data_IF_952789747166
#
_entry.id   IF_952789747166
#
_cell.length_a   1.000
_cell.length_b   1.000
_cell.length_c   1.000
_cell.angle_alpha   90.00
_cell.angle_beta   90.00
_cell.angle_gamma   90.00
#
_symmetry.space_group_name_H-M   'P 1'
#
loop_
_entity.id
_entity.type
_entity.pdbx_description
1 polymer ?
#
# COMPACT_ATOMS: atom_id res chain seq x y z
N UNK A 1 -31.97 13.39 2.69
CA UNK A 1 -32.10 11.93 1.44
C UNK A 1 -30.84 12.14 0.87
N UNK A 2 -29.87 12.74 0.27
CA UNK A 2 -28.42 12.74 0.47
C UNK A 2 -27.79 11.64 0.74
N UNK A 3 -27.49 11.69 2.29
CA UNK A 3 -26.98 10.98 2.92
C UNK A 3 -27.01 9.40 2.76
N UNK A 4 -28.73 9.16 2.43
CA UNK A 4 -29.22 7.83 2.76
C UNK A 4 -29.16 7.39 0.87
N UNK A 5 -28.41 7.96 0.23
CA UNK A 5 -28.09 7.31 -0.92
C UNK A 5 -27.10 6.87 -1.14
N UNK A 6 -27.53 5.18 -1.66
CA UNK A 6 -26.14 4.81 -1.55
C UNK A 6 -25.30 4.84 -2.72
N UNK A 7 -25.93 5.49 -3.58
CA UNK A 7 -24.69 6.12 -5.26
C UNK A 7 -23.99 6.89 -4.58
N UNK A 8 -24.23 8.00 -3.97
CA UNK A 8 -23.75 9.10 -3.41
C UNK A 8 -22.51 8.58 -2.14
N UNK A 9 -23.12 7.62 -1.29
CA UNK A 9 -22.40 7.29 -0.09
C UNK A 9 -21.94 5.67 0.15
N UNK A 10 -20.41 5.98 0.22
CA UNK A 10 -19.90 4.44 0.56
C UNK A 10 -19.48 4.53 1.70
N UNK A 11 -19.67 3.42 2.72
CA UNK A 11 -19.28 2.92 3.74
C UNK A 11 -17.97 2.27 3.66
N UNK A 12 -16.83 2.77 4.49
CA UNK A 12 -15.42 1.97 4.72
C UNK A 12 -15.31 1.67 6.14
N UNK A 13 -16.53 0.60 6.52
CA UNK A 13 -17.02 -0.10 7.76
C UNK A 13 -15.45 -0.20 8.51
N UNK A 14 -14.61 -1.49 7.76
CA UNK A 14 -13.26 -1.82 8.88
C UNK A 14 -12.33 -0.72 9.06
N UNK A 15 -12.99 0.89 8.75
CA UNK A 15 -11.32 1.84 9.40
C UNK A 15 -12.45 2.82 9.59
N UNK A 16 -14.23 2.85 10.03
CA UNK A 16 -14.85 3.86 10.63
C UNK A 16 -14.82 5.09 9.89
N UNK A 17 -14.58 5.20 8.06
CA UNK A 17 -14.94 6.18 7.11
C UNK A 17 -15.86 6.08 6.30
N UNK A 18 -16.71 7.32 6.12
CA UNK A 18 -17.63 7.38 5.13
C UNK A 18 -17.08 8.62 4.10
N UNK A 19 -17.14 7.59 2.61
CA UNK A 19 -17.38 8.61 1.47
C UNK A 19 -18.52 9.23 0.97
N UNK A 20 -18.19 10.43 0.59
CA UNK A 20 -19.06 11.43 0.19
C UNK A 20 -19.23 12.16 -1.55
N UNK A 21 -19.73 11.15 -2.67
CA UNK A 21 -19.28 11.62 -3.79
C UNK A 21 -20.54 13.31 -3.57
N UNK A 22 -19.97 14.44 -3.57
CA UNK A 22 -20.84 16.08 -3.70
C UNK A 22 -21.12 16.08 -5.12
N UNK A 23 -20.46 15.55 -6.15
CA UNK A 23 -20.72 15.86 -7.22
C UNK A 23 -21.99 14.79 -8.35
N UNK A 24 -21.99 14.25 -7.39
CA UNK A 24 -23.46 12.86 -7.93
C UNK A 24 -24.68 13.74 -8.35
N UNK A 25 -25.23 13.23 -9.52
CA UNK A 25 -26.56 13.96 -10.19
C UNK A 25 -27.28 13.87 -9.32
N UNK A 26 -27.36 12.67 -8.30
CA UNK A 26 -28.75 12.26 -7.33
C UNK A 26 -27.82 12.96 -5.72
N UNK A 27 -26.55 13.90 -5.40
CA UNK A 27 -27.24 14.57 -4.54
C UNK A 27 -25.85 15.53 -4.99
N UNK A 28 -26.64 16.17 -5.53
CA UNK A 28 -25.87 17.83 -5.39
C UNK A 28 -25.37 18.52 -4.03
N UNK A 29 -24.29 18.88 -3.27
CA UNK A 29 -24.46 19.26 -1.67
C UNK A 29 -22.92 20.08 -2.10
N UNK A 30 -22.87 21.25 -1.02
CA UNK A 30 -21.54 21.59 -1.16
C UNK A 30 -21.02 21.15 -0.04
N UNK A 31 -19.91 21.20 0.01
CA UNK A 31 -18.51 20.95 1.02
C UNK A 31 -19.05 21.84 2.33
N UNK A 32 -19.21 23.02 2.44
CA UNK A 32 -19.79 23.56 3.66
C UNK A 32 -21.23 23.36 4.04
N UNK A 33 -21.92 22.95 3.53
CA UNK A 33 -23.83 22.87 3.59
C UNK A 33 -23.60 21.44 4.43
N UNK A 34 -23.26 20.73 3.60
CA UNK A 34 -22.61 18.95 4.10
C UNK A 34 -21.50 19.28 5.74
N UNK A 35 -20.43 19.72 6.11
CA UNK A 35 -20.28 20.38 7.33
C UNK A 35 -20.96 21.11 8.03
N UNK A 36 -21.76 21.97 8.00
CA UNK A 36 -22.59 22.57 8.58
C UNK A 36 -24.16 21.25 9.31
N UNK A 37 -24.02 20.71 7.94
CA UNK A 37 -25.43 19.71 8.39
C UNK A 37 -24.93 18.93 9.33
N UNK A 38 -23.40 17.96 9.47
CA UNK A 38 -23.03 16.86 10.29
C UNK A 38 -21.98 17.41 11.39
N UNK A 39 -22.22 18.50 11.20
CA UNK A 39 -21.43 19.35 13.09
C UNK A 39 -22.85 19.72 14.11
N UNK A 40 -23.83 19.83 12.66
CA UNK A 40 -25.22 20.24 13.54
C UNK A 40 -25.67 18.28 14.31
N UNK A 41 -25.52 17.58 13.78
CA UNK A 41 -26.16 16.53 13.83
C UNK A 41 -24.95 15.82 15.24
N UNK A 42 -23.84 15.83 14.83
CA UNK A 42 -23.02 15.54 15.69
C UNK A 42 -23.39 16.30 17.08
N UNK A 43 -23.50 17.28 17.29
CA UNK A 43 -23.68 17.94 18.58
C UNK A 43 -24.89 17.76 19.02
N UNK A 44 -25.76 17.39 18.08
CA UNK A 44 -27.42 17.15 18.76
C UNK A 44 -26.96 15.47 19.32
N UNK A 45 -26.59 14.68 19.07
CA UNK A 45 -26.09 13.12 19.21
C UNK A 45 -25.10 13.12 19.84
N UNK A 46 -24.13 13.67 20.26
CA UNK A 46 -23.17 13.63 21.30
C UNK A 46 -22.05 13.23 20.45
N UNK A 47 -21.88 13.30 18.84
CA UNK A 47 -20.97 12.68 18.20
C UNK A 47 -19.46 13.72 17.86
N UNK A 48 -18.69 13.04 17.90
CA UNK A 48 -17.50 13.72 16.85
C UNK A 48 -17.77 13.38 15.84
N UNK A 49 -17.59 15.00 14.91
CA UNK A 49 -17.56 14.09 13.39
C UNK A 49 -16.59 15.30 12.85
N UNK A 50 -16.02 14.19 11.77
CA UNK A 50 -14.80 15.00 11.04
C UNK A 50 -15.55 14.88 9.73
N UNK A 51 -15.09 15.71 9.09
CA UNK A 51 -15.54 16.19 7.66
C UNK A 51 -14.34 16.99 7.17
N UNK A 52 -13.71 16.22 5.94
CA UNK A 52 -12.10 16.53 5.40
C UNK A 52 -12.68 16.18 3.42
N UNK A 53 -12.18 17.12 2.63
CA UNK A 53 -11.73 17.13 1.44
C UNK A 53 -11.01 15.63 0.82
N UNK A 54 -11.56 15.37 -0.16
CA UNK A 54 -10.21 14.68 -0.68
C UNK A 54 -9.10 15.12 -0.89
N UNK A 55 -8.16 14.54 -0.85
CA UNK A 55 -6.70 15.51 -0.40
C UNK A 55 -6.03 14.43 -2.12
N UNK A 56 -5.35 14.93 -3.23
CA UNK A 56 -4.57 14.27 -4.09
C UNK A 56 -3.15 14.04 -3.17
N UNK A 57 -2.77 12.49 -3.64
CA UNK A 57 -1.80 11.85 -3.30
C UNK A 57 -0.83 11.71 -4.47
N UNK A 58 0.48 11.59 -4.76
CA UNK A 58 1.67 11.37 -5.44
C UNK A 58 2.55 10.80 -5.05
N UNK A 59 2.63 9.44 -5.66
CA UNK A 59 4.24 9.03 -5.52
C UNK A 59 5.36 9.98 -6.49
N UNK A 60 5.78 10.31 -5.21
CA UNK A 60 7.21 11.33 -6.08
C UNK A 60 8.04 10.54 -7.21
N UNK A 61 8.55 11.65 -7.79
CA UNK A 61 9.02 11.80 -9.20
C UNK A 61 10.39 10.48 -9.07
N UNK A 62 10.61 10.35 -7.88
CA UNK A 62 11.70 9.72 -7.39
C UNK A 62 12.29 8.84 -8.34
N UNK A 63 11.38 7.45 -8.32
CA UNK A 63 11.57 6.43 -9.32
C UNK A 63 11.90 6.93 -10.63
N UNK A 64 12.64 7.86 -11.22
CA UNK A 64 13.04 7.82 -12.81
C UNK A 64 12.90 6.66 -13.03
N UNK A 65 11.74 6.50 -13.95
CA UNK A 65 11.07 4.65 -14.54
C UNK A 65 11.59 3.53 -14.60
N UNK A 66 10.88 3.26 -13.54
CA UNK A 66 11.95 1.73 -13.00
C UNK A 66 12.47 0.82 -13.98
N UNK A 67 14.20 1.26 -14.18
CA UNK A 67 14.86 0.44 -14.98
C UNK A 67 14.58 -0.44 -14.59
N UNK A 68 13.87 -1.22 -15.82
CA UNK A 68 13.32 -2.78 -16.20
C UNK A 68 14.53 -2.93 -16.88
N UNK A 69 15.45 -3.82 -15.80
CA UNK A 69 16.26 -4.42 -16.39
C UNK A 69 16.01 -5.69 -16.84
N UNK A 70 15.68 -6.34 -18.00
CA UNK A 70 15.50 -7.49 -18.86
C UNK A 70 16.36 -8.42 -19.08
N UNK A 71 17.33 -8.50 -18.59
CA UNK A 71 18.61 -9.15 -18.10
C UNK A 71 19.37 -9.09 -17.22
N UNK A 72 19.85 -10.33 -16.29
CA UNK A 72 21.10 -10.04 -15.39
C UNK A 72 22.03 -9.34 -15.88
N UNK A 73 22.70 -9.42 -17.11
CA UNK A 73 23.54 -8.78 -17.93
C UNK A 73 23.44 -7.06 -17.53
N UNK A 74 22.00 -6.82 -17.43
CA UNK A 74 21.83 -5.68 -17.70
C UNK A 74 22.07 -5.08 -16.33
N UNK A 75 21.25 -5.82 -15.03
CA UNK A 75 21.52 -5.43 -13.83
C UNK A 75 23.05 -5.37 -13.46
N UNK A 76 23.71 -6.30 -13.60
CA UNK A 76 25.03 -6.58 -13.57
C UNK A 76 26.05 -5.23 -14.02
N UNK A 77 25.32 -4.43 -15.11
CA UNK A 77 26.35 -3.04 -15.99
C UNK A 77 25.56 -2.12 -15.05
N UNK A 78 24.56 -2.00 -14.16
CA UNK A 78 24.21 -1.12 -13.69
C UNK A 78 25.30 -1.20 -11.98
N UNK A 79 25.33 -2.69 -11.68
CA UNK A 79 25.80 -2.10 -10.41
C UNK A 79 27.66 -2.70 -10.38
N UNK A 80 28.44 -2.41 -11.80
CA UNK A 80 29.21 -2.89 -11.93
C UNK A 80 30.43 -2.50 -11.27
N UNK A 81 30.08 -2.19 -9.90
CA UNK A 81 31.24 -1.52 -9.16
C UNK A 81 31.34 -2.07 -7.60
N UNK A 82 29.75 -2.60 -7.28
CA UNK A 82 29.64 -2.72 -5.91
C UNK A 82 29.79 -3.93 -5.03
N UNK A 83 30.52 -4.15 -4.01
CA UNK A 83 30.07 -5.48 -3.64
C UNK A 83 29.20 -6.46 -3.98
N UNK A 84 29.73 -7.75 -4.23
CA UNK A 84 28.46 -8.29 -4.03
C UNK A 84 27.81 -9.04 -3.12
N UNK A 85 26.72 -8.76 -2.28
CA UNK A 85 26.11 -9.67 -1.37
C UNK A 85 26.40 -11.14 -1.24
N UNK A 86 27.46 -11.94 -0.22
CA UNK A 86 26.69 -13.60 -0.02
C UNK A 86 25.75 -13.60 0.17
N UNK A 87 24.35 -13.37 0.13
CA UNK A 87 22.98 -13.65 0.10
C UNK A 87 23.28 -15.18 -0.06
N UNK A 88 22.71 -16.05 1.41
CA UNK A 88 22.01 -17.77 0.95
C UNK A 88 20.77 -17.57 -0.05
N UNK A 89 21.11 -17.88 -1.08
CA UNK A 89 20.15 -17.73 -2.32
C UNK A 89 20.65 -18.43 -3.56
N UNK A 90 20.02 -18.83 -4.19
CA UNK A 90 20.23 -19.65 -5.82
C UNK A 90 19.62 -18.63 -6.86
N UNK A 91 18.65 -17.53 -6.46
CA UNK A 91 18.40 -16.19 -7.60
C UNK A 91 19.93 -15.29 -8.38
N UNK A 92 19.33 -15.28 -9.45
CA UNK A 92 20.48 -14.69 -10.02
C UNK A 92 21.23 -12.94 -10.18
N UNK A 93 19.98 -12.27 -9.48
CA UNK A 93 20.00 -11.66 -8.95
C UNK A 93 20.07 -10.68 -7.24
N UNK A 94 19.91 -11.89 -6.33
CA UNK A 94 19.99 -11.57 -5.52
C UNK A 94 20.80 -10.93 -4.75
N UNK A 95 22.50 -11.13 -5.45
CA UNK A 95 23.45 -11.28 -4.70
C UNK A 95 23.63 -9.14 -5.60
N UNK A 96 23.14 -8.62 -6.14
CA UNK A 96 23.15 -7.45 -6.28
C UNK A 96 22.16 -6.20 -5.31
N UNK A 97 21.60 -7.48 -3.90
CA UNK A 97 20.37 -6.90 -3.12
C UNK A 97 21.41 -6.50 -2.11
N UNK A 98 22.28 -5.52 -1.90
CA UNK A 98 23.48 -5.35 -0.69
C UNK A 98 22.59 -5.37 0.89
N UNK A 99 21.45 -5.01 0.64
CA UNK A 99 20.63 -4.76 2.07
C UNK A 99 20.14 -5.78 2.39
N UNK A 100 20.25 -7.35 1.93
CA UNK A 100 19.80 -8.70 2.41
C UNK A 100 20.88 -8.39 3.34
N UNK A 101 22.16 -8.10 3.21
CA UNK A 101 22.99 -8.92 3.62
C UNK A 101 22.91 -8.01 4.94
N UNK A 102 22.92 -6.34 4.98
CA UNK A 102 22.90 -5.36 5.96
C UNK A 102 21.80 -5.17 7.03
N UNK A 103 20.93 -6.72 6.77
CA UNK A 103 19.58 -6.68 7.70
C UNK A 103 19.71 -7.92 8.15
N UNK A 104 20.56 -8.90 7.46
CA UNK A 104 21.21 -9.85 8.25
C UNK A 104 20.06 -10.96 8.34
N UNK A 105 19.40 -10.99 6.37
CA UNK A 105 18.21 -11.66 6.07
C UNK A 105 18.48 -13.37 6.25
N UNK A 106 20.07 -13.60 5.86
CA UNK A 106 20.07 -14.93 5.67
C UNK A 106 19.79 -15.67 7.55
N UNK A 107 20.00 -14.83 8.17
CA UNK A 107 20.15 -15.04 9.94
C UNK A 107 18.69 -15.76 9.82
N UNK A 108 17.61 -14.46 9.16
CA UNK A 108 16.30 -14.64 9.70
C UNK A 108 15.79 -15.88 8.94
N UNK A 109 16.09 -15.84 7.60
CA UNK A 109 15.77 -17.26 7.29
C UNK A 109 15.97 -18.64 8.22
N UNK A 110 17.07 -18.74 8.08
CA UNK A 110 17.52 -19.93 9.57
C UNK A 110 16.89 -19.89 10.04
N UNK A 111 16.75 -19.01 11.08
CA UNK A 111 15.69 -18.85 12.45
C UNK A 111 14.65 -19.53 11.99
N UNK A 112 13.90 -18.98 10.80
CA UNK A 112 12.32 -19.43 10.33
C UNK A 112 12.40 -21.12 9.98
N UNK A 113 13.45 -21.57 9.22
CA UNK A 113 13.63 -22.72 8.72
C UNK A 113 13.78 -23.79 9.96
N UNK A 114 14.95 -23.78 11.10
CA UNK A 114 15.33 -24.07 11.93
C UNK A 114 14.02 -23.87 13.07
N UNK A 115 13.02 -23.23 13.17
CA UNK A 115 11.87 -23.25 13.98
C UNK A 115 11.10 -24.64 14.23
N UNK A 116 10.93 -25.53 13.47
CA UNK A 116 9.99 -26.51 13.35
C UNK A 116 8.58 -26.06 13.50
N UNK A 117 8.38 -24.68 13.09
CA UNK A 117 6.99 -24.07 13.36
C UNK A 117 6.51 -24.49 11.68
N UNK A 118 5.38 -25.06 11.51
CA UNK A 118 4.68 -24.16 10.48
C UNK A 118 4.30 -23.17 10.21
N UNK A 119 4.57 -22.25 9.02
CA UNK A 119 4.62 -21.18 8.77
C UNK A 119 2.66 -21.10 8.80
N UNK A 120 2.00 -20.03 9.28
CA UNK A 120 0.97 -19.32 8.98
C UNK A 120 1.01 -18.38 7.44
N UNK A 121 0.21 -18.62 6.40
CA UNK A 121 0.17 -17.66 5.51
C UNK A 121 -0.07 -16.63 6.58
N UNK A 122 0.22 -15.30 5.95
CA UNK A 122 0.01 -14.06 6.08
C UNK A 122 0.18 -13.21 5.11
N UNK A 123 -1.46 -12.84 4.69
CA UNK A 123 -1.80 -11.74 3.42
C UNK A 123 -0.86 -9.99 3.68
N UNK A 124 0.20 -9.78 2.92
CA UNK A 124 0.52 -8.89 3.00
C UNK A 124 -0.10 -7.37 2.22
N UNK A 125 -0.60 -6.66 1.72
CA UNK A 125 -1.74 -5.90 1.15
C UNK A 125 -1.00 -4.39 0.55
N UNK A 126 -0.55 -4.21 -0.90
CA UNK A 126 0.13 -3.37 -1.38
C UNK A 126 -0.93 -2.52 -2.55
N UNK A 127 -0.67 -1.30 -1.12
CA UNK A 127 -1.26 0.13 -1.41
C UNK A 127 -0.95 0.66 -2.55
N UNK A 128 -0.75 0.76 -3.71
CA UNK A 128 0.25 1.14 -4.64
C UNK A 128 -0.49 1.34 -5.99
N UNK A 129 0.30 1.81 -7.05
CA UNK A 129 0.04 1.47 -8.48
C UNK A 129 -0.01 0.18 -9.28
N UNK A 130 -0.60 -0.80 -8.14
CA UNK A 130 -1.05 -2.13 -8.72
C UNK A 130 0.12 -2.92 -8.29
N UNK A 131 0.01 -4.38 -9.03
CA UNK A 131 1.17 -5.34 -9.32
C UNK A 131 0.86 -6.33 -10.14
N UNK A 132 1.65 -6.24 -10.89
CA UNK A 132 2.00 -7.32 -12.48
C UNK A 132 1.94 -8.84 -11.78
N UNK A 133 0.95 -9.55 -11.14
CA UNK A 133 0.52 -10.61 -10.96
C UNK A 133 1.05 -11.85 -12.03
N UNK A 134 1.83 -11.26 -13.36
CA UNK A 134 1.83 -12.55 -13.96
C UNK A 134 3.56 -12.69 -13.96
N UNK A 135 4.23 -11.73 -13.32
CA UNK A 135 5.57 -11.80 -13.45
C UNK A 135 6.08 -12.54 -13.03
N UNK A 136 6.80 -13.43 -13.54
CA UNK A 136 7.61 -14.64 -12.92
C UNK A 136 7.96 -15.16 -11.33
N UNK A 137 8.69 -13.88 -11.04
CA UNK A 137 8.66 -13.70 -9.85
C UNK A 137 8.00 -13.91 -8.22
N UNK A 138 6.47 -13.25 -8.88
CA UNK A 138 5.81 -12.85 -8.05
C UNK A 138 3.97 -13.69 -8.11
N UNK A 139 4.11 -14.29 -9.37
CA UNK A 139 3.02 -15.15 -9.98
C UNK A 139 2.42 -15.92 -8.82
N UNK A 140 3.36 -16.61 -8.31
CA UNK A 140 2.96 -17.95 -6.81
C UNK A 140 2.57 -17.01 -5.18
N UNK A 141 2.95 -15.89 -5.12
CA UNK A 141 2.94 -14.92 -4.04
C UNK A 141 1.56 -14.53 -4.26
N UNK A 142 1.23 -14.12 -5.09
CA UNK A 142 -0.09 -13.52 -5.32
C UNK A 142 -1.33 -13.98 -4.36
N UNK A 143 -2.04 -13.19 -3.75
CA UNK A 143 -3.19 -13.55 -2.69
C UNK A 143 -4.27 -13.85 -3.92
N UNK A 144 -5.05 -14.62 -3.95
CA UNK A 144 -6.48 -14.83 -4.69
C UNK A 144 -7.95 -14.61 -4.37
N UNK A 145 -8.49 -13.85 -4.38
CA UNK A 145 -9.96 -14.01 -3.39
C UNK A 145 -11.11 -15.20 -4.18
N UNK A 146 -11.81 -15.45 -3.88
CA UNK A 146 -13.34 -16.42 -4.48
C UNK A 146 -13.41 -16.23 -5.94
N UNK A 147 -13.33 -14.75 -6.27
CA UNK A 147 -13.83 -14.58 -7.44
C UNK A 147 -12.31 -15.11 -8.20
N UNK A 148 -11.22 -15.12 -7.95
CA UNK A 148 -10.18 -14.99 -8.53
C UNK A 148 -9.52 -13.90 -9.24
N UNK A 149 -9.45 -13.04 -8.33
CA UNK A 149 -8.72 -11.59 -8.64
C UNK A 149 -7.94 -11.60 -7.56
N UNK A 150 -6.75 -10.98 -7.72
CA UNK A 150 -6.17 -11.02 -6.32
C UNK A 150 -5.95 -9.71 -5.83
N UNK A 151 -7.00 -8.83 -5.76
CA UNK A 151 -7.23 -7.54 -5.18
C UNK A 151 -8.44 -7.11 -5.66
N UNK A 152 -8.01 -5.44 -5.75
CA UNK A 152 -8.58 -4.49 -6.22
C UNK A 152 -8.50 -3.40 -6.63
N UNK A 153 -8.95 -2.61 -8.09
CA UNK A 153 -8.18 -1.25 -8.49
C UNK A 153 -9.57 -0.15 -8.34
N UNK A 154 -9.06 0.59 -7.10
CA UNK A 154 -9.72 1.87 -6.87
C UNK A 154 -9.71 3.21 -8.01
N UNK A 155 -8.96 2.89 -8.85
CA UNK A 155 -8.64 4.13 -9.71
C UNK A 155 -9.49 3.90 -11.18
N UNK A 156 -10.15 2.23 -11.40
CA UNK A 156 -11.05 2.05 -12.47
C UNK A 156 -12.19 1.40 -12.07
N UNK A 157 -12.09 1.56 -10.77
CA UNK A 157 -13.33 0.28 -10.19
C UNK A 157 -13.63 -0.76 -10.37
N UNK A 158 -12.65 -1.68 -10.50
CA UNK A 158 -12.83 -3.13 -10.93
C UNK A 158 -12.10 -3.73 -10.34
N UNK A 159 -11.51 -5.58 -10.73
CA UNK A 159 -10.79 -5.92 -10.23
C UNK A 159 -9.25 -6.36 -11.10
N UNK A 160 -9.25 -5.70 -11.77
CA UNK A 160 -7.93 -5.43 -12.51
C UNK A 160 -7.05 -4.43 -11.82
N UNK A 161 -6.05 -5.40 -11.17
CA UNK A 161 -4.95 -4.52 -10.56
C UNK A 161 -3.73 -4.50 -11.11
N UNK A 162 -3.41 -4.55 -11.96
CA UNK A 162 -2.53 -4.61 -13.68
C UNK A 162 -1.32 -3.23 -13.03
N UNK A 163 -0.22 -3.22 -12.59
CA UNK A 163 0.69 -2.39 -12.56
C UNK A 163 1.00 -1.65 -14.03
N UNK A 164 0.81 -0.53 -13.91
CA UNK A 164 0.77 0.18 -15.36
C UNK A 164 2.08 1.63 -15.28
N UNK A 165 2.59 1.51 -13.56
CA UNK A 165 3.85 2.04 -13.49
C UNK A 165 5.08 1.60 -13.08
N UNK A 166 4.88 0.72 -12.39
CA UNK A 166 5.97 -0.48 -11.96
C UNK A 166 6.43 -0.27 -10.42
N UNK A 167 5.49 1.01 -10.21
CA UNK A 167 6.26 1.45 -8.61
C UNK A 167 5.53 0.34 -7.63
N UNK A 168 4.29 -0.51 -7.61
CA UNK A 168 4.06 -1.18 -6.73
C UNK A 168 4.57 -2.82 -6.62
N UNK A 169 4.94 -3.12 -8.11
CA UNK A 169 5.42 -4.11 -8.20
C UNK A 169 6.74 -4.38 -7.75
N UNK A 170 7.37 -3.36 -7.97
CA UNK A 170 8.61 -3.14 -7.29
C UNK A 170 8.67 -3.52 -5.98
N UNK A 171 7.59 -2.46 -5.23
CA UNK A 171 7.90 -2.69 -4.03
C UNK A 171 7.12 -4.06 -3.52
N UNK A 172 6.16 -5.61 -4.05
CA UNK A 172 5.84 -6.37 -3.98
C UNK A 172 7.22 -7.18 -3.98
N UNK A 173 7.87 -6.94 -5.21
CA UNK A 173 9.61 -7.57 -5.31
C UNK A 173 10.20 -7.52 -4.00
N UNK A 174 10.51 -6.46 -3.42
CA UNK A 174 11.27 -6.69 -2.36
C UNK A 174 10.49 -7.27 -1.55
N UNK A 175 9.13 -6.76 -1.25
CA UNK A 175 8.48 -7.51 0.00
C UNK A 175 8.71 -9.67 0.23
N UNK A 176 8.61 -9.67 -1.12
CA UNK A 176 8.09 -10.95 -1.23
C UNK A 176 8.27 -12.04 -3.08
N UNK A 177 9.18 -10.81 -3.48
CA UNK A 177 9.76 -11.96 -4.56
C UNK A 177 9.96 -13.57 -4.19
N UNK A 178 9.78 -14.57 -5.34
CA UNK A 178 9.82 -15.99 -4.55
C UNK A 178 11.33 -16.26 -4.55
N UNK A 179 11.96 -16.21 -3.25
CA UNK A 179 13.44 -17.05 -3.12
C UNK A 179 13.41 -18.16 -3.42
N UNK A 180 14.52 -18.36 -4.43
CA UNK A 180 15.02 -19.90 -4.30
C UNK A 180 14.02 -20.50 -5.24
N UNK A 181 14.12 -19.86 -6.54
CA UNK A 181 13.68 -20.38 -7.87
C UNK A 181 14.36 -20.15 -8.78
N UNK A 182 15.54 -19.73 -8.75
CA UNK A 182 16.49 -19.64 -10.00
C UNK A 182 15.85 -18.03 -10.78
N UNK A 183 15.08 -17.27 -10.28
CA UNK A 183 14.36 -16.44 -11.11
C UNK A 183 14.58 -15.04 -10.68
N UNK A 184 15.66 -14.24 -10.70
CA UNK A 184 15.48 -12.35 -10.32
C UNK A 184 15.76 -12.58 -9.12
N UNK A 185 14.90 -11.83 -8.15
CA UNK A 185 15.81 -11.64 -6.96
C UNK A 185 14.91 -12.02 -5.69
N UNK A 186 15.64 -12.01 -4.46
CA UNK A 186 15.06 -13.02 -3.19
C UNK A 186 14.10 -11.64 -2.56
N UNK A 187 12.85 -12.09 -2.07
CA UNK A 187 11.90 -11.27 -1.47
C UNK A 187 12.20 -11.83 0.08
N UNK A 188 11.66 -10.65 0.91
CA UNK A 188 12.29 -10.56 2.62
C UNK A 188 11.28 -12.13 3.14
N UNK A 189 10.11 -12.04 2.64
CA UNK A 189 9.46 -13.26 3.38
C UNK A 189 8.19 -13.74 1.90
N UNK A 190 7.66 -15.37 2.71
CA UNK A 190 7.07 -15.86 2.15
C UNK A 190 5.62 -15.54 2.72
N UNK A 191 5.23 -14.57 2.10
CA UNK A 191 3.38 -14.13 1.93
C UNK A 191 3.06 -13.86 0.77
N UNK A 192 1.12 -13.96 1.13
CA UNK A 192 0.54 -13.69 0.16
C UNK A 192 0.34 -12.38 0.15
N UNK A 193 0.35 -11.39 -1.39
CA UNK A 193 0.68 -10.32 -2.34
C UNK A 193 -1.30 -10.43 -2.35
N UNK A 194 -1.46 -9.31 -1.55
CA UNK A 194 -2.75 -8.83 -2.25
C UNK A 194 -2.50 -7.50 -3.04
N UNK A 195 -3.20 -7.12 -4.05
CA UNK A 195 -2.85 -5.92 -5.24
C UNK A 195 -3.68 -4.60 -4.83
N UNK A 196 -3.59 -3.67 -4.11
CA UNK A 196 -4.81 -2.42 -3.97
C UNK A 196 -3.96 -1.71 -4.82
N UNK A 197 -5.24 -1.58 -5.76
CA UNK A 197 -4.44 -0.26 -7.05
C UNK A 197 -5.42 0.93 -6.49
N UNK A 198 -4.42 1.97 -6.01
CA UNK A 198 -5.19 3.15 -5.25
C UNK A 198 -4.15 4.71 -6.64
N UNK A 199 -3.25 3.81 -7.54
CA UNK A 199 -2.42 5.24 -7.83
C UNK A 199 -2.51 4.74 -9.05
N UNK A 200 -3.21 5.73 -10.08
CA UNK A 200 -3.05 5.76 -11.71
C UNK A 200 -1.04 5.82 -11.99
N UNK A 201 -1.41 5.45 -13.73
CA UNK A 201 0.13 5.62 -14.50
C UNK A 201 0.72 5.83 -14.06
N UNK A 202 0.54 7.01 -13.86
CA UNK A 202 1.48 8.35 -13.63
C UNK A 202 1.74 8.43 -12.03
N UNK A 203 1.27 7.48 -10.85
CA UNK A 203 1.69 7.40 -9.70
C UNK A 203 0.77 8.50 -8.95
N UNK A 204 -0.44 9.11 -9.59
CA UNK A 204 -1.04 9.72 -8.78
C UNK A 204 -2.50 9.33 -8.61
N UNK A 205 -3.05 9.58 -7.46
CA UNK A 205 -3.75 9.19 -6.70
C UNK A 205 -4.66 9.91 -5.48
N UNK A 206 -5.44 9.82 -4.85
CA UNK A 206 -6.44 10.46 -4.25
C UNK A 206 -6.47 9.57 -2.64
N UNK A 207 -6.78 10.60 -1.72
CA UNK A 207 -6.91 10.06 -0.16
C UNK A 207 -7.77 8.93 -0.31
N UNK A 208 -8.61 9.10 -0.51
CA UNK A 208 -9.98 8.07 -0.67
C UNK A 208 -9.62 6.71 -1.31
N UNK A 209 -9.03 6.73 -2.72
CA UNK A 209 -8.64 5.72 -3.19
C UNK A 209 -7.82 4.80 -2.13
N UNK A 210 -6.61 5.15 -1.19
CA UNK A 210 -5.93 4.97 -0.55
C UNK A 210 -6.59 4.63 0.62
N UNK A 211 -7.43 4.86 1.13
CA UNK A 211 -8.60 4.43 2.29
C UNK A 211 -9.35 3.38 2.31
N UNK A 212 -10.07 3.21 1.01
CA UNK A 212 -10.49 2.36 0.03
C UNK A 212 -9.97 1.44 0.15
N UNK A 213 -8.27 1.43 -0.20
CA UNK A 213 -7.73 0.26 -0.24
C UNK A 213 -7.48 -0.11 1.22
N UNK A 214 -7.05 0.51 2.20
CA UNK A 214 -6.90 0.13 3.72
C UNK A 214 -7.56 -0.48 4.33
N UNK A 215 -9.14 -0.13 4.27
CA UNK A 215 -10.57 -0.74 4.20
C UNK A 215 -10.47 -2.13 3.40
N UNK A 216 -10.06 -2.03 2.48
CA UNK A 216 -9.93 -3.43 1.43
C UNK A 216 -9.43 -4.49 1.97
N UNK A 217 -8.10 -3.92 2.64
CA UNK A 217 -7.08 -5.09 3.27
C UNK A 217 -7.31 -5.51 4.28
N UNK A 218 -8.03 -4.38 5.46
CA UNK A 218 -8.22 -5.47 6.91
C UNK A 218 -9.63 -5.83 6.64
N UNK A 219 -10.40 -5.41 5.57
CA UNK A 219 -11.37 -6.40 5.56
C UNK A 219 -11.69 -7.79 4.68
N UNK A 220 -10.42 -8.02 4.22
CA UNK A 220 -10.39 -9.13 3.28
C UNK A 220 -9.19 -10.21 3.78
N UNK A 221 -8.63 -9.49 5.33
CA UNK A 221 -7.78 -10.33 6.16
C UNK A 221 -6.43 -10.46 6.16
N UNK A 222 -6.00 -9.21 5.34
CA UNK A 222 -5.01 -8.58 5.44
C UNK A 222 -4.38 -8.35 6.63
N UNK A 223 -2.88 -8.76 7.11
CA UNK A 223 -2.52 -8.72 9.20
C UNK A 223 -1.57 -7.49 8.25
N UNK A 224 -0.70 -7.15 7.27
CA UNK A 224 -0.06 -6.13 7.26
C UNK A 224 -0.27 -5.42 6.12
N UNK A 225 -0.25 -3.99 5.96
CA UNK A 225 -0.93 -3.03 4.68
C UNK A 225 0.46 -1.95 4.45
N UNK A 226 1.22 -2.27 3.06
CA UNK A 226 2.66 -1.21 2.69
C UNK A 226 1.67 -0.02 1.79
N UNK A 227 2.40 1.30 2.48
CA UNK A 227 1.78 2.61 1.90
C UNK A 227 3.18 3.28 1.94
N UNK A 228 3.91 2.76 0.17
CA UNK A 228 4.85 3.84 -0.29
C UNK A 228 4.32 4.59 -0.83
N UNK A 229 3.83 6.27 -0.25
CA UNK A 229 3.82 6.95 -0.70
C UNK A 229 3.40 7.98 0.44
N UNK A 230 3.26 9.49 -0.05
CA UNK A 230 3.34 10.51 1.15
C UNK A 230 2.22 11.92 0.37
N UNK A 231 2.40 12.82 1.53
CA UNK A 231 1.42 14.38 0.93
C UNK A 231 1.70 14.91 1.90
N UNK A 232 1.50 16.18 1.80
CA UNK A 232 2.06 17.42 2.70
C UNK A 232 1.21 18.06 3.44
N UNK A 233 -0.03 17.22 3.66
CA UNK A 233 -1.51 17.46 4.10
C UNK A 233 -1.92 16.14 4.93
N UNK A 234 -2.09 17.11 6.47
CA UNK A 234 -2.32 16.30 7.67
C UNK A 234 -3.97 15.89 7.40
N UNK A 235 -4.20 14.81 7.71
CA UNK A 235 -5.61 14.53 7.71
C UNK A 235 -6.45 13.23 9.06
N UNK A 236 -7.16 14.15 9.82
CA UNK A 236 -7.53 13.51 10.91
C UNK A 236 -8.74 11.98 10.79
N UNK A 237 -9.60 12.08 9.40
CA UNK A 237 -10.26 10.92 8.99
C UNK A 237 -8.90 10.25 8.97
N UNK A 238 -7.81 10.35 8.00
CA UNK A 238 -6.91 9.24 7.99
C UNK A 238 -6.23 9.05 9.35
N UNK A 239 -6.01 9.53 9.69
CA UNK A 239 -5.36 9.17 11.06
C UNK A 239 -6.28 8.17 11.93
N UNK A 240 -7.85 8.65 11.87
CA UNK A 240 -8.76 7.45 12.84
C UNK A 240 -8.84 6.22 11.73
N UNK A 241 -8.55 5.93 10.27
CA UNK A 241 -8.57 4.98 9.90
C UNK A 241 -7.25 4.06 10.16
N UNK A 242 -6.42 4.55 10.06
CA UNK A 242 -4.94 3.96 10.87
C UNK A 242 -5.33 3.48 12.48
N UNK A 243 -5.70 4.43 12.93
CA UNK A 243 -5.98 3.67 13.86
C UNK A 243 -6.62 2.61 14.43
N UNK A 244 -8.07 2.76 13.65
CA UNK A 244 -9.01 1.82 13.28
C UNK A 244 -8.59 0.51 13.00
N UNK A 245 -7.94 -0.07 11.92
CA UNK A 245 -7.14 -1.14 11.63
C UNK A 245 -5.91 -1.33 12.65
N UNK A 246 -5.46 -0.49 13.39
CA UNK A 246 -4.56 -1.00 14.45
C UNK A 246 -5.36 -1.64 15.73
N UNK A 247 -6.38 -1.29 15.67
CA UNK A 247 -7.30 -1.29 16.96
C UNK A 247 -7.85 -3.02 16.36
N UNK A 248 -7.96 -3.67 15.18
CA UNK A 248 -8.12 -4.94 14.72
C UNK A 248 -6.97 -5.54 14.71
N UNK A 249 -5.72 -4.99 15.27
CA UNK A 249 -4.46 -6.24 15.00
C UNK A 249 -3.42 -5.94 13.21
N UNK A 250 -4.23 -5.19 12.87
CA UNK A 250 -3.47 -4.84 11.43
C UNK A 250 -2.23 -3.71 11.58
N UNK A 251 -1.33 -3.99 10.68
CA UNK A 251 -0.04 -3.38 10.75
C UNK A 251 -0.03 -2.39 9.93
N UNK A 252 0.33 -1.42 9.87
CA UNK A 252 0.22 0.23 8.47
C UNK A 252 1.62 0.34 8.85
N UNK A 253 2.46 0.00 7.08
CA UNK A 253 3.78 0.29 7.45
C UNK A 253 3.70 1.56 6.20
N UNK A 254 4.34 2.61 6.58
CA UNK A 254 4.39 3.70 5.42
C UNK A 254 5.82 4.57 5.57
N UNK A 255 5.69 4.97 3.99
CA UNK A 255 7.26 5.35 4.11
C UNK A 255 6.95 6.58 4.46
N UNK A 256 8.78 7.50 4.75
CA UNK A 256 9.22 8.39 5.92
C UNK A 256 8.55 9.65 4.62
N UNK A 257 8.82 9.40 3.34
CA UNK A 257 8.73 10.73 2.31
C UNK A 257 10.48 10.67 1.60
N UNK A 258 11.18 11.25 0.54
CA UNK A 258 12.01 11.22 -0.52
C UNK A 258 12.46 13.13 -0.49
N UNK A 259 12.26 13.65 0.47
CA UNK A 259 12.51 15.02 0.26
C UNK A 259 13.71 15.87 0.61
N UNK A 260 14.09 14.96 1.32
CA UNK A 260 15.38 15.44 2.53
C UNK A 260 15.35 16.20 3.51
N UNK A 261 13.82 16.60 3.88
CA UNK A 261 13.85 17.29 4.77
C UNK A 261 13.80 16.13 6.39
N UNK A 262 13.46 17.01 7.65
CA UNK A 262 13.24 17.16 8.71
C UNK A 262 12.11 16.62 9.21
N UNK A 263 11.55 15.08 9.20
CA UNK A 263 9.81 14.88 9.25
C UNK A 263 9.52 15.80 10.69
N UNK A 264 10.34 15.82 11.43
CA UNK A 264 9.51 16.43 12.86
C UNK A 264 9.56 18.38 13.05
N UNK A 265 10.16 18.38 11.84
CA UNK A 265 9.87 20.20 11.38
C UNK A 265 9.39 20.66 10.27
N UNK A 266 9.56 19.24 9.47
CA UNK A 266 7.88 19.16 7.82
C UNK A 266 7.24 17.99 7.87
N UNK A 267 6.01 18.05 8.80
CA UNK A 267 5.68 16.52 8.81
C UNK A 267 5.42 16.18 7.19
N UNK A 268 5.51 15.14 6.94
CA UNK A 268 4.80 14.64 5.73
C UNK A 268 3.85 13.24 6.37
N UNK A 269 3.14 13.12 6.03
CA UNK A 269 1.37 12.42 6.30
C UNK A 269 1.48 11.15 5.40
N UNK A 270 1.52 10.01 4.92
CA UNK A 270 0.83 9.25 6.98
C UNK A 270 2.12 9.34 7.72
N UNK A 271 3.42 9.15 7.93
CA UNK A 271 4.31 9.00 8.53
C UNK A 271 4.73 9.46 9.45
N UNK A 272 4.14 11.39 9.44
CA UNK A 272 3.91 12.12 11.06
C UNK A 272 3.14 12.42 11.41
N UNK A 273 1.99 11.14 11.55
CA UNK A 273 1.07 10.79 12.47
C UNK A 273 1.15 10.41 13.97
N UNK A 274 1.03 11.70 14.43
CA UNK A 274 1.21 11.70 16.19
C UNK A 274 -0.04 10.77 16.94
N UNK A 275 0.70 10.03 17.72
CA UNK A 275 -0.45 9.06 17.89
C UNK A 275 -0.69 9.60 19.56
N UNK A 276 -1.31 10.30 20.07
CA UNK A 276 -1.90 10.90 21.21
C UNK A 276 -1.96 10.05 22.08
#
# INVERSE_FOLDING_TARGET
>A
DCLQNPDAVETLGMIGVQSINTKSEDCPVSLDDLKSYLDKAGRELGLDVLVEPNIEVKIGDSVSKPRIAETTAQVAGLFGGWPKSDVDSDDPLARYQDNLELINIDGAWKNVDSSGKTPKEIILAIVDTGVDSSHPDLKDQMWTASDGSHGYNFVDNNENTSDLNGHGTHCAGIAAAQTDNDVGIAGIADVKIMALRAFGADGTGGMLATLQGLNWAVSNGATVSSHSYTSDGSSTVFLQAIQSAAKVGHVVVVASGNDGVDVDEEPRFPCSFATA
#
